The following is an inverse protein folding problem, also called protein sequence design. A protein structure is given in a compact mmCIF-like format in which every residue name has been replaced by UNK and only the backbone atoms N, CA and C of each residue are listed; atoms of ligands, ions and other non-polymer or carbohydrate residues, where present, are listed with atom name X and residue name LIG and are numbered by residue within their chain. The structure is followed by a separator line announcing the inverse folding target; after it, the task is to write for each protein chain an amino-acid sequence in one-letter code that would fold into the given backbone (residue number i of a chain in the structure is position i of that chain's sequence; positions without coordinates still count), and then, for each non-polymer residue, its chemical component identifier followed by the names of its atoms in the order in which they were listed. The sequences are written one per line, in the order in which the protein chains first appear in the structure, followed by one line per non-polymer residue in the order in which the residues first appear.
data_IF_895951637201
#
_entry.id   IF_895951637201
#
_cell.length_a   1.000
_cell.length_b   1.000
_cell.length_c   1.000
_cell.angle_alpha   90.00
_cell.angle_beta   90.00
_cell.angle_gamma   90.00
#
_symmetry.space_group_name_H-M   'P 1'
#
loop_
_entity.id
_entity.type
_entity.pdbx_description
1 polymer ?
#
# COMPACT_ATOMS: atom_id res chain seq x y z
N UNK A 1 -17.06 24.61 -0.26
CA UNK A 1 -18.42 23.48 -0.88
C UNK A 1 -17.93 22.00 -0.68
N UNK A 2 -19.22 21.49 0.20
CA UNK A 2 -18.83 20.11 0.61
C UNK A 2 -19.38 19.27 -0.33
N UNK A 3 -17.96 17.95 -0.68
CA UNK A 3 -18.69 17.18 -1.78
C UNK A 3 -18.03 15.72 -1.44
N UNK A 4 -18.89 14.68 -1.64
CA UNK A 4 -18.16 13.16 -1.45
C UNK A 4 -17.97 12.77 -2.34
N UNK A 5 -16.51 12.32 -2.09
CA UNK A 5 -16.34 11.17 -3.80
C UNK A 5 -16.37 9.87 -3.05
N UNK A 6 -17.20 8.95 -3.59
CA UNK A 6 -17.67 7.67 -3.56
C UNK A 6 -16.47 6.27 -4.19
N UNK A 7 -16.97 5.17 -3.70
CA UNK A 7 -16.12 4.31 -4.18
C UNK A 7 -14.38 4.22 -4.43
N UNK A 8 -14.11 5.26 -3.47
CA UNK A 8 -12.37 5.27 -3.01
C UNK A 8 -11.42 3.58 -2.97
N UNK A 9 -10.98 3.77 -3.71
CA UNK A 9 -9.96 2.94 -2.87
C UNK A 9 -8.93 2.71 -1.93
N UNK A 10 -9.06 2.15 -1.03
CA UNK A 10 -7.72 2.36 0.61
C UNK A 10 -6.46 2.70 0.07
N UNK A 11 -5.88 2.90 0.66
CA UNK A 11 -4.43 3.03 -0.12
C UNK A 11 -3.36 2.44 1.32
N UNK A 12 -3.88 1.52 1.95
CA UNK A 12 -3.60 1.00 3.30
C UNK A 12 -2.79 0.05 3.34
N UNK A 13 -3.90 -1.11 3.52
CA UNK A 13 -3.14 -2.76 3.46
C UNK A 13 -3.64 -3.51 2.47
N UNK A 14 -3.15 -4.80 1.88
CA UNK A 14 -3.56 -5.51 1.12
C UNK A 14 -5.53 -5.76 0.89
N UNK A 15 -5.86 -5.41 1.49
CA UNK A 15 -7.48 -5.48 1.37
C UNK A 15 -7.88 -4.75 0.54
N UNK A 16 -7.23 -3.55 0.65
CA UNK A 16 -7.59 -2.72 -0.86
C UNK A 16 -8.92 -2.44 -0.96
N UNK A 17 -9.63 -1.87 0.23
CA UNK A 17 -10.40 -1.47 -0.27
C UNK A 17 -11.79 -1.00 -0.39
N UNK A 18 -12.25 -0.77 -1.59
CA UNK A 18 -13.05 -0.04 -2.65
C UNK A 18 -14.22 0.45 -2.43
N UNK A 19 -14.76 0.67 -1.22
CA UNK A 19 -16.13 1.12 -0.67
C UNK A 19 -15.87 2.38 0.08
N UNK A 20 -14.97 2.85 -0.23
CA UNK A 20 -14.66 4.08 1.30
C UNK A 20 -15.14 5.52 0.16
N UNK A 21 -15.87 6.30 1.15
CA UNK A 21 -16.66 7.32 1.05
C UNK A 21 -15.79 8.34 1.46
N UNK A 22 -15.07 9.41 0.62
CA UNK A 22 -14.62 10.37 1.58
C UNK A 22 -15.04 11.68 0.86
N UNK A 23 -15.79 12.36 2.37
CA UNK A 23 -15.84 13.85 2.49
C UNK A 23 -15.05 14.83 2.64
N UNK A 24 -15.06 15.91 1.50
CA UNK A 24 -14.19 16.84 0.58
C UNK A 24 -15.03 18.17 1.04
N UNK A 25 -14.47 18.92 1.82
CA UNK A 25 -14.82 20.21 2.03
C UNK A 25 -13.40 21.32 1.77
N UNK A 26 -13.69 21.92 0.99
CA UNK A 26 -13.15 23.22 0.85
C UNK A 26 -11.25 22.25 0.29
N UNK A 27 -11.35 21.34 -0.54
CA UNK A 27 -10.13 20.95 -0.75
C UNK A 27 -9.40 20.11 -0.38
N UNK A 28 -9.70 19.59 1.70
CA UNK A 28 -9.04 18.91 2.64
C UNK A 28 -10.57 17.98 2.68
N UNK A 29 -10.04 16.60 2.45
CA UNK A 29 -10.44 15.20 3.04
C UNK A 29 -10.86 15.49 4.88
N UNK A 30 -12.43 15.41 4.78
CA UNK A 30 -12.52 15.96 6.86
C UNK A 30 -13.14 14.52 7.14
N UNK A 31 -13.57 13.17 6.27
CA UNK A 31 -13.63 12.21 6.61
C UNK A 31 -13.94 11.52 6.15
N UNK A 32 -13.47 9.78 6.65
CA UNK A 32 -13.39 8.85 5.81
C UNK A 32 -14.30 7.68 5.89
N UNK A 33 -15.97 7.25 5.68
CA UNK A 33 -16.54 6.59 5.41
C UNK A 33 -16.04 5.52 5.42
N UNK A 34 -16.49 4.29 5.45
CA UNK A 34 -16.46 2.94 5.53
C UNK A 34 -14.78 2.41 5.56
N UNK A 35 -14.28 3.02 5.99
CA UNK A 35 -12.66 3.19 6.28
C UNK A 35 -12.38 2.68 7.86
N UNK A 36 -11.67 1.53 8.28
CA UNK A 36 -10.82 0.78 9.52
C UNK A 36 -10.13 2.02 9.85
N UNK A 37 -9.64 2.03 11.30
CA UNK A 37 -8.61 3.15 11.80
C UNK A 37 -7.99 3.78 11.37
N UNK A 38 -7.16 2.63 10.75
CA UNK A 38 -6.16 2.60 9.73
C UNK A 38 -6.18 3.38 8.22
N UNK A 39 -7.25 3.35 7.81
CA UNK A 39 -7.41 3.86 6.50
C UNK A 39 -8.12 5.24 7.09
N UNK A 40 -8.84 5.89 7.54
CA UNK A 40 -9.25 7.02 8.62
C UNK A 40 -8.18 7.58 9.21
N UNK A 41 -7.39 6.97 9.86
CA UNK A 41 -5.87 7.78 9.76
C UNK A 41 -5.22 8.33 9.05
N UNK A 42 -5.07 7.65 7.55
CA UNK A 42 -4.49 8.13 6.76
C UNK A 42 -5.30 8.97 5.58
N UNK A 43 -6.38 8.84 5.68
CA UNK A 43 -7.16 9.53 4.37
C UNK A 43 -7.37 10.99 5.82
N UNK A 44 -7.61 11.18 6.58
CA UNK A 44 -8.23 12.05 7.97
C UNK A 44 -6.55 13.19 7.91
N UNK A 45 -5.76 12.42 7.79
CA UNK A 45 -4.47 12.80 8.79
C UNK A 45 -3.10 12.86 7.89
N UNK A 46 -3.94 12.89 6.19
CA UNK A 46 -2.73 13.02 5.06
C UNK A 46 -1.61 14.35 4.71
N UNK A 47 -1.88 15.53 5.58
CA UNK A 47 -0.93 16.59 5.76
C UNK A 47 -0.60 16.62 7.15
N UNK A 48 -0.69 16.06 7.95
CA UNK A 48 0.02 16.03 9.25
C UNK A 48 1.56 15.57 9.14
N UNK A 49 2.40 16.44 9.37
CA UNK A 49 3.77 16.68 9.37
C UNK A 49 4.20 16.09 7.46
N UNK A 50 3.14 16.36 6.58
CA UNK A 50 3.75 16.78 4.79
C UNK A 50 4.97 17.45 4.65
N UNK A 51 5.84 16.93 4.34
CA UNK A 51 7.20 17.45 3.65
C UNK A 51 6.40 18.35 2.52
N UNK A 52 6.31 19.86 2.52
CA UNK A 52 6.08 20.07 1.07
C UNK A 52 7.39 20.98 0.22
N UNK A 53 8.74 20.97 0.89
CA UNK A 53 9.52 21.36 -0.04
C UNK A 53 10.92 20.29 0.33
N UNK A 54 11.36 20.30 -0.88
CA UNK A 54 12.99 19.22 -1.43
C UNK A 54 14.15 19.81 0.01
N UNK A 55 14.85 18.86 0.21
CA UNK A 55 16.10 18.89 0.94
C UNK A 55 17.15 18.50 0.63
N UNK A 56 18.06 18.70 0.72
CA UNK A 56 19.54 17.75 0.43
C UNK A 56 20.59 18.15 1.25
N UNK A 57 21.48 17.01 1.80
CA UNK A 57 22.48 17.05 2.50
C UNK A 57 23.56 18.08 2.68
N UNK A 58 23.93 18.86 3.43
CA UNK A 58 25.25 19.76 3.25
C UNK A 58 25.66 20.07 4.62
N UNK A 59 27.22 19.41 4.81
CA UNK A 59 28.01 19.38 5.52
C UNK A 59 27.11 18.79 6.71
N UNK A 60 26.31 17.55 6.60
CA UNK A 60 25.60 17.19 7.83
C UNK A 60 24.27 17.31 7.93
N UNK A 61 24.43 18.45 7.59
CA UNK A 61 23.11 19.15 7.98
C UNK A 61 22.04 19.52 6.65
N UNK A 62 20.26 19.28 6.84
CA UNK A 62 19.62 19.05 6.08
C UNK A 62 18.96 20.59 5.48
N UNK A 63 18.95 20.84 4.51
CA UNK A 63 18.87 22.53 3.39
C UNK A 63 18.42 22.37 2.82
N UNK A 64 16.77 23.25 2.80
CA UNK A 64 15.90 23.63 1.51
C UNK A 64 16.58 24.00 0.44
N UNK A 65 16.13 22.77 -0.32
CA UNK A 65 16.42 22.89 -2.10
C UNK A 65 15.44 23.39 -3.44
N UNK A 66 15.58 23.48 -4.25
CA UNK A 66 14.79 23.61 -5.14
C UNK A 66 14.27 21.92 -6.00
N UNK A 67 13.32 21.52 -5.97
CA UNK A 67 12.95 20.60 -6.33
C UNK A 67 13.78 19.91 -7.75
N UNK A 68 14.10 20.68 -8.44
CA UNK A 68 15.37 20.22 -10.00
C UNK A 68 16.81 20.62 -9.12
N UNK A 69 17.33 20.89 -8.14
CA UNK A 69 18.72 20.97 -7.39
C UNK A 69 18.37 19.51 -6.61
N UNK A 70 17.55 18.82 -6.00
CA UNK A 70 16.97 17.83 -5.85
C UNK A 70 17.27 16.39 -6.65
N UNK A 71 16.46 16.54 -7.33
CA UNK A 71 16.53 15.87 -8.68
C UNK A 71 17.80 15.54 -9.19
N UNK A 72 18.57 16.39 -9.61
CA UNK A 72 20.11 16.60 -10.40
C UNK A 72 21.16 15.99 -9.34
N UNK A 73 20.64 16.29 -7.51
CA UNK A 73 21.56 15.76 -6.97
C UNK A 73 21.01 14.08 -6.96
N UNK A 74 19.78 13.40 -7.04
CA UNK A 74 20.00 12.32 -6.58
C UNK A 74 20.44 11.82 -8.31
N UNK A 75 20.34 12.01 -9.12
CA UNK A 75 20.86 11.42 -10.07
C UNK A 75 22.00 11.32 -10.33
N UNK A 76 22.71 12.11 -9.61
CA UNK A 76 24.30 12.52 -9.56
C UNK A 76 24.79 11.33 -8.81
N UNK A 77 24.38 10.81 -7.68
CA UNK A 77 24.20 9.93 -6.77
C UNK A 77 24.15 8.44 -7.55
N UNK A 78 23.13 8.30 -8.27
CA UNK A 78 22.71 6.91 -8.68
C UNK A 78 23.73 6.75 -10.44
N UNK A 79 23.96 7.94 -10.79
CA UNK A 79 24.85 7.66 -11.57
C UNK A 79 26.42 7.35 -11.66
N UNK A 80 26.85 7.64 -10.14
CA UNK A 80 28.26 7.77 -9.76
C UNK A 80 28.25 6.18 -8.94
N UNK A 81 27.40 5.85 -8.46
CA UNK A 81 27.06 4.42 -7.58
C UNK A 81 27.81 3.20 -8.88
N UNK A 82 28.71 2.36 -8.19
CA UNK A 82 28.98 1.13 -8.67
C UNK A 82 27.55 0.17 -8.10
N UNK A 83 27.14 0.24 -7.28
CA UNK A 83 25.89 -1.01 -7.20
C UNK A 83 24.47 -0.03 -6.35
N UNK A 84 24.22 0.38 -7.28
CA UNK A 84 22.65 1.31 -6.61
C UNK A 84 21.26 0.31 -6.62
N UNK A 85 21.05 0.32 -5.44
CA UNK A 85 19.77 -0.15 -5.39
C UNK A 85 18.91 1.16 -5.13
N UNK A 86 17.55 0.65 -5.12
CA UNK A 86 16.24 1.30 -5.54
C UNK A 86 15.27 0.20 -4.69
N UNK A 87 14.95 0.45 -3.46
CA UNK A 87 14.23 -0.22 -2.65
C UNK A 87 12.67 0.27 -2.51
N UNK A 88 11.63 -0.35 -2.03
CA UNK A 88 10.46 0.10 -1.12
C UNK A 88 9.36 -0.04 -2.28
N UNK A 89 8.53 0.74 -3.02
CA UNK A 89 7.29 0.37 -3.95
C UNK A 89 6.51 0.21 -3.73
N UNK A 90 6.36 -0.58 -2.54
CA UNK A 90 4.87 -1.29 -2.10
C UNK A 90 3.84 -0.24 -1.27
N UNK A 91 4.10 0.91 -1.43
CA UNK A 91 2.98 1.66 -1.56
C UNK A 91 3.23 3.07 -2.51
N UNK A 92 3.43 2.89 -3.60
CA UNK A 92 3.35 3.01 -5.00
C UNK A 92 2.42 2.94 -6.38
N UNK A 93 2.25 3.65 -6.88
CA UNK A 93 1.26 3.16 -8.25
C UNK A 93 1.44 2.32 -9.27
N UNK A 94 1.26 1.54 -10.18
CA UNK A 94 2.20 0.47 -11.02
C UNK A 94 2.86 1.70 -12.09
N UNK A 95 2.49 2.87 -12.20
CA UNK A 95 2.75 3.78 -13.34
C UNK A 95 4.53 3.79 -12.70
N UNK A 96 4.03 4.15 -11.66
CA UNK A 96 6.05 4.66 -10.93
C UNK A 96 6.35 3.43 -10.60
N UNK A 97 6.25 2.26 -10.62
CA UNK A 97 7.05 1.15 -10.49
C UNK A 97 7.22 0.49 -11.43
N UNK A 98 6.93 1.00 -12.60
CA UNK A 98 7.79 0.93 -14.23
C UNK A 98 8.55 1.79 -14.94
N UNK A 99 8.14 2.93 -14.23
CA UNK A 99 9.24 3.99 -14.59
C UNK A 99 10.33 3.50 -13.52
N UNK A 100 10.62 3.61 -12.08
CA UNK A 100 11.59 2.53 -11.46
C UNK A 100 12.18 1.62 -12.15
N UNK A 101 11.78 0.90 -12.66
CA UNK A 101 12.02 -0.56 -13.33
C UNK A 101 13.15 -0.01 -14.78
N UNK A 102 12.28 1.04 -15.18
CA UNK A 102 13.11 1.50 -16.28
C UNK A 102 14.45 2.31 -16.27
N UNK A 103 14.55 3.47 -14.57
CA UNK A 103 15.45 3.72 -14.16
C UNK A 103 16.41 2.62 -13.56
N UNK A 104 15.95 1.40 -13.13
CA UNK A 104 16.83 0.64 -12.67
C UNK A 104 17.48 0.06 -13.79
N UNK A 105 17.24 -0.23 -14.80
CA UNK A 105 17.78 -1.00 -16.12
C UNK A 105 18.70 0.38 -16.72
N UNK A 106 18.50 1.36 -16.71
CA UNK A 106 19.26 2.43 -17.50
C UNK A 106 20.72 2.62 -16.35
N UNK A 107 20.78 2.15 -15.21
CA UNK A 107 21.64 2.87 -13.68
C UNK A 107 22.17 1.32 -14.02
N UNK A 108 22.15 0.33 -14.45
CA UNK A 108 22.61 -1.05 -13.81
C UNK A 108 22.57 -1.61 -12.01
N UNK A 109 21.12 -0.71 -12.41
CA UNK A 109 20.78 -1.34 -10.49
C UNK A 109 20.24 -2.35 -10.08
N UNK A 110 19.70 -2.57 -8.66
CA UNK A 110 18.99 -3.38 -8.31
C UNK A 110 17.68 -3.06 -8.08
N UNK A 111 16.57 -3.10 -8.00
CA UNK A 111 15.65 -2.87 -7.78
C UNK A 111 15.04 -4.01 -6.65
N UNK A 112 14.22 -3.67 -5.98
CA UNK A 112 13.54 -4.48 -4.76
C UNK A 112 12.36 -3.69 -4.02
N UNK A 113 11.37 -4.59 -3.48
CA UNK A 113 10.53 -4.05 -3.00
C UNK A 113 10.28 -4.74 -1.56
N UNK A 114 9.25 -4.49 -0.52
CA UNK A 114 9.08 -4.54 0.64
C UNK A 114 8.74 -6.13 0.82
N UNK A 115 8.63 -6.70 -0.59
CA UNK A 115 8.35 -8.35 -0.35
C UNK A 115 9.55 -9.07 0.01
N UNK A 116 11.17 -8.43 0.31
CA UNK A 116 11.96 -9.62 0.94
C UNK A 116 12.07 -9.87 2.21
N UNK A 117 11.13 -8.87 3.36
CA UNK A 117 11.26 -8.77 4.49
C UNK A 117 9.30 -8.78 4.98
N UNK A 118 8.70 -9.44 3.93
CA UNK A 118 7.26 -9.79 4.20
C UNK A 118 6.66 -10.94 3.18
N UNK A 119 6.47 -10.94 2.37
CA UNK A 119 6.11 -12.40 1.16
C UNK A 119 6.72 -12.73 0.39
N UNK A 120 8.26 -12.70 0.77
CA UNK A 120 9.17 -12.61 -0.30
C UNK A 120 9.41 -14.30 0.21
N UNK A 121 9.44 -15.34 1.42
CA UNK A 121 9.55 -16.45 1.67
C UNK A 121 8.06 -17.09 0.85
N UNK A 122 7.28 -16.92 0.90
CA UNK A 122 6.20 -17.27 0.15
C UNK A 122 6.00 -17.38 -1.09
N UNK A 123 7.06 -16.05 -1.64
CA UNK A 123 7.10 -16.40 -3.11
C UNK A 123 8.01 -17.62 -3.71
N UNK A 124 9.04 -17.59 -3.26
CA UNK A 124 10.05 -18.45 -2.81
C UNK A 124 8.97 -20.16 -2.99
N UNK A 125 8.54 -20.31 -2.23
CA UNK A 125 8.01 -21.73 -1.98
C UNK A 125 6.85 -21.57 -3.29
N UNK A 126 6.02 -20.61 -3.65
CA UNK A 126 5.00 -20.73 -4.60
C UNK A 126 5.79 -20.96 -6.39
N UNK A 127 7.04 -20.39 -6.25
CA UNK A 127 8.25 -21.16 -7.38
C UNK A 127 8.35 -22.59 -7.31
N UNK A 128 8.19 -23.15 -6.37
CA UNK A 128 8.66 -24.54 -6.13
C UNK A 128 7.82 -25.37 -6.33
N UNK A 129 7.19 -25.29 -5.48
CA UNK A 129 5.34 -26.14 -5.53
C UNK A 129 4.23 -25.31 -5.76
N UNK A 130 4.14 -24.65 -6.43
CA UNK A 130 2.94 -23.86 -7.20
C UNK A 130 2.11 -23.03 -5.71
N UNK A 131 1.08 -21.98 -6.62
CA UNK A 131 -0.25 -21.49 -5.75
C UNK A 131 -1.70 -21.84 -5.62
N UNK A 132 -2.05 -22.87 -4.81
CA UNK A 132 -3.50 -22.91 -4.91
C UNK A 132 -3.95 -21.88 -4.30
N UNK A 133 -5.17 -21.16 -4.91
CA UNK A 133 -5.85 -19.56 -4.59
C UNK A 133 -6.97 -19.14 -5.20
N UNK A 134 -7.66 -18.84 -4.51
CA UNK A 134 -8.72 -18.26 -4.85
C UNK A 134 -9.40 -16.48 -4.59
N UNK A 135 -10.61 -16.05 -5.07
CA UNK A 135 -10.54 -14.67 -5.05
C UNK A 135 -11.41 -14.78 -3.34
N UNK A 136 -11.56 -13.44 -3.25
CA UNK A 136 -12.04 -13.00 -1.83
C UNK A 136 -13.42 -13.49 -1.69
N UNK A 137 -14.25 -13.11 -3.34
CA UNK A 137 -15.71 -13.79 -3.17
C UNK A 137 -16.00 -15.06 -3.23
N UNK A 138 -14.77 -15.86 -3.28
CA UNK A 138 -15.16 -17.78 -3.64
C UNK A 138 -15.18 -17.75 -1.40
N UNK A 139 -14.22 -17.42 -0.71
CA UNK A 139 -14.46 -17.67 0.64
C UNK A 139 -14.99 -16.99 1.13
N UNK A 140 -15.55 -15.49 0.57
CA UNK A 140 -17.49 -14.91 1.48
C UNK A 140 -18.22 -15.45 1.17
N UNK A 141 -18.63 -16.56 0.23
CA UNK A 141 -20.02 -17.09 -0.07
C UNK A 141 -19.88 -18.88 0.11
N UNK A 142 -18.63 -19.43 0.16
CA UNK A 142 -18.94 -20.54 -0.11
C UNK A 142 -17.34 -21.33 1.16
N UNK A 143 -17.08 -20.41 1.73
CA UNK A 143 -15.85 -20.93 2.73
C UNK A 143 -16.71 -21.18 4.32
N UNK A 144 -16.64 -22.43 4.66
CA UNK A 144 -17.58 -23.29 5.70
C UNK A 144 -16.41 -23.28 6.81
N UNK A 145 -14.63 -23.34 6.48
CA UNK A 145 -13.67 -23.60 7.28
C UNK A 145 -12.35 -22.11 7.08
N UNK A 146 -12.53 -21.13 7.94
CA UNK A 146 -11.42 -20.46 7.17
C UNK A 146 -10.48 -20.84 9.01
N UNK A 147 -9.27 -20.46 8.44
CA UNK A 147 -8.16 -20.69 9.36
C UNK A 147 -6.85 -19.50 8.74
N UNK A 148 -6.96 -18.71 9.83
CA UNK A 148 -5.78 -17.62 10.04
C UNK A 148 -4.77 -18.25 10.64
N UNK A 149 -3.34 -18.75 9.57
CA UNK A 149 -2.48 -18.90 9.65
C UNK A 149 -0.89 -17.77 10.53
N UNK A 150 -0.46 -17.77 11.63
CA UNK A 150 0.00 -17.35 11.85
C UNK A 150 -0.11 -15.50 10.97
N UNK A 151 -1.24 -15.37 11.41
CA UNK A 151 -1.56 -13.82 10.70
C UNK A 151 -2.50 -13.24 11.93
N UNK A 152 -2.69 -12.30 12.46
CA UNK A 152 -3.53 -11.39 12.93
C UNK A 152 -4.26 -9.92 12.14
N UNK A 153 -5.60 -10.75 11.62
CA UNK A 153 -6.16 -9.83 10.72
C UNK A 153 -6.76 -8.89 11.02
N UNK A 154 -7.12 -9.16 12.24
CA UNK A 154 -8.10 -7.88 13.04
C UNK A 154 -6.94 -6.58 13.51
N UNK A 155 -5.81 -6.72 13.72
CA UNK A 155 -4.80 -6.14 13.82
C UNK A 155 -4.18 -5.46 12.57
N UNK A 156 -3.90 -6.07 11.75
CA UNK A 156 -3.28 -6.14 10.17
C UNK A 156 -4.29 -5.23 9.47
N UNK A 157 -5.61 -6.20 8.75
CA UNK A 157 -6.21 -5.89 8.02
C UNK A 157 -7.86 -5.95 8.23
N UNK A 158 -7.74 -4.96 9.18
CA UNK A 158 -9.18 -5.00 9.74
C UNK A 158 -10.08 -5.30 9.24
N UNK A 159 -10.63 -4.75 8.20
CA UNK A 159 -11.83 -5.37 7.48
C UNK A 159 -11.95 -6.48 6.68
N UNK A 160 -10.64 -7.61 6.53
CA UNK A 160 -10.76 -8.87 6.06
C UNK A 160 -11.69 -9.56 6.42
N UNK A 161 -11.69 -9.89 7.92
CA UNK A 161 -13.04 -10.68 8.34
C UNK A 161 -14.02 -10.20 8.21
N UNK A 162 -14.64 -8.86 8.63
CA UNK A 162 -16.13 -7.94 8.04
C UNK A 162 -16.47 -8.41 6.55
N UNK A 163 -15.45 -8.09 5.55
CA UNK A 163 -15.84 -8.21 4.09
C UNK A 163 -16.28 -9.61 3.67
N UNK A 164 -15.15 -10.21 4.15
CA UNK A 164 -14.56 -11.78 3.29
C UNK A 164 -14.70 -13.06 4.24
N UNK A 165 -15.01 -12.95 5.08
CA UNK A 165 -14.65 -14.38 5.83
C UNK A 165 -15.91 -14.38 7.22
N UNK A 166 -15.33 -14.61 8.29
CA UNK A 166 -16.02 -15.22 9.18
C UNK A 166 -16.68 -14.00 9.38
N UNK A 167 -17.16 -13.25 9.37
CA UNK A 167 -18.08 -11.85 9.73
C UNK A 167 -18.88 -11.58 8.72
N UNK A 168 -18.65 -12.41 7.88
CA UNK A 168 -19.52 -11.57 6.65
C UNK A 168 -20.47 -12.54 6.37
N UNK A 169 -21.75 -12.35 5.18
CA UNK A 169 -22.42 -13.21 4.69
C UNK A 169 -22.52 -13.28 3.44
N UNK A 170 -22.42 -14.64 3.40
CA UNK A 170 -22.43 -15.47 1.69
C UNK A 170 -23.72 -15.98 1.20
N UNK A 171 -23.64 -16.19 -0.48
CA UNK A 171 -24.58 -16.37 -0.55
C UNK A 171 -25.34 -18.18 -0.43
N UNK A 172 -24.18 -18.41 0.21
CA UNK A 172 -23.95 -20.28 0.24
C UNK A 172 -23.85 -20.37 1.70
N UNK A 173 -23.25 -19.75 2.51
CA UNK A 173 -22.70 -19.79 3.81
C UNK A 173 -23.01 -18.32 4.55
N UNK A 174 -23.61 -18.63 5.82
CA UNK A 174 -24.14 -17.78 6.55
C UNK A 174 -22.92 -17.57 7.41
N UNK A 175 -23.05 -16.11 8.07
CA UNK A 175 -22.09 -15.78 9.15
C UNK A 175 -23.08 -16.28 10.61
N UNK A 176 -21.64 -17.17 11.41
CA UNK A 176 -21.91 -17.60 12.12
C UNK A 176 -21.68 -16.84 13.67
N UNK A 177 -21.42 -15.37 13.57
CA UNK A 177 -21.50 -14.51 14.37
C UNK A 177 -22.56 -13.50 14.05
N UNK A 178 -24.15 -13.62 15.28
CA UNK A 178 -25.32 -12.52 14.94
C UNK A 178 -25.29 -11.99 16.31
#
# INVERSE_FOLDING_TARGET
MKRIVSKVVCPVCGCCCDDIDLVVEDGVIVEARNACAMGAAKFENYYLHRNVNAYIRKNGMLVKASVDEAIRRSAEILADASYPILYGWSSTSCEAIKVGLELADEIGGVIDNTSTVCHGPSILAMQDVGLVGATLGQFRHRADLIIYWGSNPWSSHPRHMERYTALSEGRFQRSIWR
#
